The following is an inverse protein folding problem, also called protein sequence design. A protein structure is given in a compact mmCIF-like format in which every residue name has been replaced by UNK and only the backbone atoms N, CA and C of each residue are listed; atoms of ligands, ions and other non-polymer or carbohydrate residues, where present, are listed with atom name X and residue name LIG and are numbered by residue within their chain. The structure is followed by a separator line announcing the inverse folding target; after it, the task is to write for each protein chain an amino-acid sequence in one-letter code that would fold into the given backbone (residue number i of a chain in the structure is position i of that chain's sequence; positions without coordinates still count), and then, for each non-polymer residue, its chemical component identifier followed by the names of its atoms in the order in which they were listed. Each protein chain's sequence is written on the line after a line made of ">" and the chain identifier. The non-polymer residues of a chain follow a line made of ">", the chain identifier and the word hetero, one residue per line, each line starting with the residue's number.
data_IF_492912863467
#
_entry.id   IF_492912863467
#
_cell.length_a   1.000
_cell.length_b   1.000
_cell.length_c   1.000
_cell.angle_alpha   90.00
_cell.angle_beta   90.00
_cell.angle_gamma   90.00
#
_symmetry.space_group_name_H-M   'P 1'
#
loop_
_entity.id
_entity.type
_entity.pdbx_description
1 polymer ?
#
# COMPACT_ATOMS: atom_id res chain seq x y z
N UNK A 1 -24.14 -15.85 0.22
CA UNK A 1 -22.82 -15.20 -0.30
C UNK A 1 -21.84 -14.75 0.44
N UNK A 2 -21.30 -15.45 1.65
CA UNK A 2 -20.81 -14.06 3.06
C UNK A 2 -19.27 -14.39 3.43
N UNK A 3 -18.62 -15.49 2.51
CA UNK A 3 -17.49 -15.94 2.81
C UNK A 3 -16.23 -15.79 2.88
N UNK A 4 -16.02 -14.39 2.19
CA UNK A 4 -14.46 -13.80 1.66
C UNK A 4 -14.20 -12.66 2.98
N UNK A 5 -15.00 -12.53 4.05
CA UNK A 5 -14.22 -11.10 4.77
C UNK A 5 -13.99 -11.93 6.22
N UNK A 6 -14.47 -13.21 6.46
CA UNK A 6 -14.58 -13.75 7.57
C UNK A 6 -12.85 -14.51 7.83
N UNK A 7 -13.35 -15.40 6.72
CA UNK A 7 -12.03 -15.96 6.38
C UNK A 7 -10.35 -15.22 6.83
N UNK A 8 -10.67 -13.79 6.63
CA UNK A 8 -9.38 -13.47 6.44
C UNK A 8 -8.90 -12.94 7.80
N UNK A 9 -9.72 -12.22 8.39
CA UNK A 9 -9.78 -12.23 9.90
C UNK A 9 -9.51 -13.01 11.12
N UNK A 10 -9.13 -14.23 10.91
CA UNK A 10 -9.13 -15.18 12.03
C UNK A 10 -7.63 -15.68 11.88
N UNK A 11 -7.30 -15.66 10.70
CA UNK A 11 -5.61 -15.83 10.77
C UNK A 11 -4.27 -15.21 11.00
N UNK A 12 -4.96 -13.99 11.53
CA UNK A 12 -3.89 -12.52 12.01
C UNK A 12 -3.91 -12.51 13.73
N UNK A 13 -4.89 -13.10 14.13
CA UNK A 13 -5.24 -12.71 15.68
C UNK A 13 -3.97 -14.09 16.70
N UNK A 14 -2.79 -14.65 16.75
CA UNK A 14 -2.36 -15.36 17.55
C UNK A 14 -1.18 -14.96 16.69
N UNK A 15 -0.24 -13.92 17.79
CA UNK A 15 0.90 -13.89 18.31
C UNK A 15 1.28 -12.49 18.81
N UNK A 16 0.74 -12.74 20.70
CA UNK A 16 1.61 -11.56 21.58
C UNK A 16 3.09 -12.47 21.48
N UNK A 17 3.96 -11.29 21.67
CA UNK A 17 5.58 -11.16 22.25
C UNK A 17 6.02 -9.93 22.64
N UNK A 18 6.49 -9.71 23.80
CA UNK A 18 6.78 -8.84 24.62
C UNK A 18 7.91 -8.43 24.40
N UNK A 19 7.99 -6.79 24.50
CA UNK A 19 8.94 -5.73 24.14
C UNK A 19 9.98 -6.00 25.42
N UNK A 20 11.14 -6.40 25.00
CA UNK A 20 11.75 -5.95 25.73
C UNK A 20 13.18 -4.48 25.89
N UNK A 21 12.91 -4.02 27.09
CA UNK A 21 13.87 -3.04 27.02
C UNK A 21 15.32 -2.72 26.41
N UNK A 22 15.54 -2.22 25.12
CA UNK A 22 17.33 -2.26 25.22
C UNK A 22 17.55 -0.92 25.48
N UNK A 23 18.58 -0.61 26.44
CA UNK A 23 19.08 0.55 26.84
C UNK A 23 20.34 1.14 25.64
N UNK A 24 19.85 2.02 25.11
CA UNK A 24 20.75 2.54 24.23
C UNK A 24 21.52 3.94 24.56
N UNK A 25 22.76 3.41 24.41
CA UNK A 25 24.09 3.86 25.11
C UNK A 25 24.52 4.97 23.76
N UNK A 26 24.57 6.93 24.38
CA UNK A 26 24.36 7.90 23.54
C UNK A 26 26.39 8.00 23.45
N UNK A 27 26.69 7.39 21.86
CA UNK A 27 28.06 7.68 21.71
C UNK A 27 27.79 9.75 21.36
N UNK A 28 28.60 10.74 21.94
CA UNK A 28 28.86 11.76 21.51
C UNK A 28 29.87 11.48 20.30
N UNK A 29 29.08 12.58 18.91
CA UNK A 29 30.08 12.24 18.12
C UNK A 29 30.15 13.99 17.81
N UNK A 30 31.91 14.06 17.22
CA UNK A 30 32.15 15.54 17.34
C UNK A 30 31.44 16.20 16.18
N UNK A 31 30.98 17.47 16.35
CA UNK A 31 30.52 18.91 15.78
C UNK A 31 31.41 18.72 14.33
N UNK A 32 31.31 18.65 13.37
CA UNK A 32 32.15 19.28 12.48
C UNK A 32 30.91 18.73 10.59
N UNK A 33 30.79 20.15 10.71
CA UNK A 33 30.24 20.18 9.55
C UNK A 33 28.65 19.45 8.83
N UNK A 34 27.52 19.51 9.43
CA UNK A 34 26.08 19.22 9.23
C UNK A 34 25.96 19.85 8.05
N UNK A 35 26.35 19.68 6.67
CA UNK A 35 25.47 20.07 5.64
C UNK A 35 23.90 19.26 6.36
N UNK A 36 22.73 20.45 6.56
CA UNK A 36 21.91 20.02 6.84
C UNK A 36 20.88 19.19 6.06
N UNK A 37 21.36 18.28 5.90
CA UNK A 37 20.26 17.27 4.96
C UNK A 37 18.83 18.12 5.16
N UNK A 38 18.53 18.66 3.57
CA UNK A 38 17.56 19.31 3.88
C UNK A 38 16.27 17.67 3.90
N UNK A 39 15.94 17.23 4.68
CA UNK A 39 14.53 16.21 4.75
C UNK A 39 13.15 16.72 4.34
N UNK A 40 13.14 16.28 2.90
CA UNK A 40 11.47 16.79 2.36
C UNK A 40 10.31 17.44 3.48
N UNK A 41 10.37 16.29 4.52
CA UNK A 41 9.40 15.60 5.54
C UNK A 41 9.56 16.77 6.30
N UNK A 42 8.69 17.39 7.30
CA UNK A 42 8.26 17.78 8.38
C UNK A 42 8.64 17.48 9.77
N UNK A 43 9.35 17.57 10.62
CA UNK A 43 9.60 16.59 11.86
C UNK A 43 8.17 15.59 12.22
N UNK A 44 6.82 16.41 12.36
CA UNK A 44 5.38 15.87 12.38
C UNK A 44 5.40 14.29 11.10
N UNK A 45 5.38 14.74 9.80
CA UNK A 45 5.83 13.95 8.88
C UNK A 45 6.50 12.75 9.04
N UNK A 46 7.91 13.48 9.58
CA UNK A 46 8.72 12.38 9.66
C UNK A 46 8.45 10.82 11.15
N UNK A 47 7.83 11.68 11.82
CA UNK A 47 7.00 10.94 13.15
C UNK A 47 5.98 9.99 12.55
N UNK A 48 5.21 10.45 11.69
CA UNK A 48 3.89 9.57 11.16
C UNK A 48 4.52 8.59 10.02
N UNK A 49 5.35 9.30 9.39
CA UNK A 49 6.07 8.24 8.18
C UNK A 49 6.82 6.55 9.40
N UNK A 50 7.36 6.82 10.54
CA UNK A 50 7.70 5.97 11.24
C UNK A 50 7.07 4.96 11.73
N UNK A 51 5.86 5.68 12.05
CA UNK A 51 4.93 5.07 12.83
C UNK A 51 4.29 4.03 11.35
N UNK A 52 3.63 4.44 10.19
CA UNK A 52 3.85 3.64 9.10
C UNK A 52 4.80 2.64 8.57
N UNK A 53 5.33 3.01 8.80
CA UNK A 53 7.15 2.09 9.00
C UNK A 53 6.61 0.47 9.42
N UNK A 54 6.73 1.43 10.95
CA UNK A 54 6.44 0.37 12.36
C UNK A 54 5.17 -0.91 11.84
N UNK A 55 4.06 -0.15 11.33
CA UNK A 55 2.56 -1.00 11.08
C UNK A 55 3.29 -1.73 9.74
N UNK A 56 3.68 -1.20 8.44
CA UNK A 56 3.64 -2.64 7.67
C UNK A 56 4.30 -3.51 7.83
N UNK A 57 5.89 -2.59 8.51
CA UNK A 57 6.45 -4.28 8.73
C UNK A 57 6.34 -4.87 9.41
N UNK A 58 5.46 -4.48 10.72
CA UNK A 58 4.57 -5.56 11.75
C UNK A 58 3.46 -6.78 10.89
N UNK A 59 2.98 -5.93 9.60
CA UNK A 59 2.00 -7.20 9.56
C UNK A 59 2.93 -7.54 7.86
N UNK A 60 3.48 -7.00 7.19
CA UNK A 60 3.95 -7.66 5.88
C UNK A 60 5.55 -8.00 6.07
N UNK A 61 6.47 -7.75 7.20
CA UNK A 61 6.88 -7.93 7.50
C UNK A 61 8.74 -8.00 6.76
N UNK A 62 9.81 -8.93 5.76
CA UNK A 62 10.49 -8.39 4.98
C UNK A 62 10.00 -8.19 3.38
N UNK A 63 8.49 -8.01 3.32
CA UNK A 63 7.96 -7.73 2.04
C UNK A 63 7.79 -6.43 1.60
N UNK A 64 8.25 -5.23 2.49
CA UNK A 64 8.04 -3.81 2.73
C UNK A 64 9.52 -3.43 1.80
N UNK A 65 9.66 -2.48 1.45
CA UNK A 65 10.42 -1.85 0.37
C UNK A 65 10.20 -0.15 0.73
N UNK A 66 10.67 0.79 0.89
CA UNK A 66 11.07 2.08 1.19
C UNK A 66 11.71 2.40 -0.12
N UNK A 67 11.50 3.64 -1.04
CA UNK A 67 12.04 3.95 -2.15
C UNK A 67 12.26 5.47 -1.90
N UNK A 68 13.60 6.00 -2.20
CA UNK A 68 13.29 7.37 -2.15
C UNK A 68 13.00 7.98 -0.50
N UNK A 69 13.81 8.10 0.48
CA UNK A 69 13.04 8.39 2.20
C UNK A 69 13.03 9.61 2.06
N UNK A 70 14.05 10.61 1.29
CA UNK A 70 14.07 12.25 1.14
C UNK A 70 13.93 12.63 0.04
N UNK A 71 13.12 12.13 -0.73
CA UNK A 71 12.42 12.50 -2.09
C UNK A 71 11.32 12.45 -2.74
N UNK A 72 10.52 11.68 -3.60
CA UNK A 72 9.73 11.23 -4.21
C UNK A 72 9.63 10.03 -3.12
N UNK A 73 9.26 10.28 -2.16
CA UNK A 73 9.07 8.40 -1.66
C UNK A 73 8.11 7.55 -1.75
N UNK A 74 8.37 6.79 -1.72
CA UNK A 74 7.28 5.12 -2.22
C UNK A 74 7.80 3.83 -1.35
N UNK A 75 6.61 3.29 -1.21
CA UNK A 75 6.68 2.35 -0.19
C UNK A 75 6.35 1.37 -1.83
N UNK A 76 6.91 0.12 -1.56
CA UNK A 76 6.44 -1.08 -1.99
C UNK A 76 6.87 -2.16 -1.35
N UNK A 77 4.93 -2.74 -1.21
CA UNK A 77 4.59 -4.15 -0.66
C UNK A 77 4.51 -5.15 -1.40
N UNK A 78 5.55 -6.40 -1.44
CA UNK A 78 4.71 -7.31 -2.03
C UNK A 78 3.55 -8.90 -1.84
N UNK A 79 2.99 -9.10 -2.67
CA UNK A 79 1.90 -9.60 -1.75
C UNK A 79 1.65 -10.79 -2.23
N UNK A 80 0.77 -11.71 -1.71
CA UNK A 80 0.22 -12.81 -2.44
C UNK A 80 -1.21 -13.07 -2.45
N UNK A 81 -1.77 -13.32 -3.62
CA UNK A 81 -3.07 -13.59 -3.56
C UNK A 81 -3.40 -15.00 -3.32
N UNK A 82 -4.70 -15.11 -2.71
CA UNK A 82 -5.06 -16.67 -2.66
C UNK A 82 -4.81 -17.80 -4.01
N UNK A 83 -4.73 -17.25 -5.11
CA UNK A 83 -4.34 -17.84 -6.37
C UNK A 83 -2.76 -18.48 -6.35
N UNK A 84 -1.95 -18.25 -5.20
CA UNK A 84 -0.33 -18.12 -5.07
C UNK A 84 0.32 -17.31 -6.02
N UNK A 85 -0.60 -16.10 -6.89
CA UNK A 85 -0.09 -15.07 -7.70
C UNK A 85 0.66 -14.06 -7.26
N UNK A 86 2.17 -13.81 -7.23
CA UNK A 86 2.36 -12.54 -6.54
C UNK A 86 2.45 -11.68 -7.47
N UNK A 87 2.00 -10.04 -6.66
CA UNK A 87 1.88 -8.78 -7.32
C UNK A 87 2.87 -8.01 -6.55
N UNK A 88 3.43 -6.45 -6.58
CA UNK A 88 3.49 -5.69 -5.95
C UNK A 88 2.57 -4.28 -5.81
N UNK A 89 2.59 -3.73 -4.71
CA UNK A 89 1.57 -2.82 -4.85
C UNK A 89 2.58 -1.81 -4.26
N UNK A 90 2.69 -0.48 -5.27
CA UNK A 90 3.66 0.80 -5.02
C UNK A 90 2.64 2.03 -4.38
N UNK A 91 3.03 2.39 -3.42
CA UNK A 91 2.12 3.69 -3.26
C UNK A 91 3.11 4.68 -2.88
N UNK A 92 2.24 5.87 -3.94
CA UNK A 92 3.61 7.16 -3.60
C UNK A 92 2.89 7.64 -2.58
N UNK A 93 3.52 8.51 -1.90
CA UNK A 93 3.58 9.17 -0.46
C UNK A 93 3.04 10.84 -1.25
N UNK A 94 2.27 11.17 -0.81
CA UNK A 94 1.84 12.86 -1.31
C UNK A 94 3.06 13.77 -0.35
N UNK A 95 3.52 15.00 -0.97
CA UNK A 95 4.30 15.59 -0.17
C UNK A 95 3.76 16.50 1.19
N UNK A 96 2.22 16.02 1.35
CA UNK A 96 1.30 17.09 2.35
C UNK A 96 0.68 15.69 3.41
N UNK A 97 1.01 14.44 2.75
CA UNK A 97 0.88 13.16 3.79
C UNK A 97 1.47 13.54 5.43
N UNK A 98 0.05 13.35 5.94
CA UNK A 98 -1.15 12.32 5.90
C UNK A 98 -2.30 12.94 5.42
N UNK A 99 -2.40 14.44 5.08
CA UNK A 99 -3.57 15.26 4.77
C UNK A 99 -4.41 14.48 2.90
N UNK A 100 -3.24 14.45 1.93
CA UNK A 100 -3.82 13.54 1.22
C UNK A 100 -3.68 12.75 0.73
N UNK A 101 -4.86 11.87 0.24
CA UNK A 101 -4.29 10.47 -0.29
C UNK A 101 -3.58 9.98 -1.11
N UNK A 102 -2.97 8.83 -0.30
CA UNK A 102 -1.75 8.17 -1.29
C UNK A 102 -2.27 8.07 -2.28
N UNK A 103 -1.82 7.87 -3.97
CA UNK A 103 -1.89 7.08 -4.72
C UNK A 103 -0.97 5.59 -5.20
N UNK A 104 -2.08 4.64 -5.69
CA UNK A 104 -1.66 2.83 -5.19
C UNK A 104 -1.46 2.57 -6.83
N UNK A 105 -0.04 1.72 -7.28
CA UNK A 105 -0.37 1.42 -8.37
C UNK A 105 -0.17 -0.42 -8.18
N UNK A 106 -0.50 -1.49 -9.19
CA UNK A 106 -0.03 -2.42 -9.71
C UNK A 106 1.39 -2.70 -10.05
N UNK A 107 2.85 -2.55 -9.83
CA UNK A 107 4.26 -2.13 -9.91
C UNK A 107 4.68 -3.73 -10.56
N UNK A 108 4.21 -5.03 -10.16
CA UNK A 108 4.93 -5.91 -10.77
C UNK A 108 3.67 -6.96 -10.98
N UNK A 109 3.21 -7.12 -12.26
CA UNK A 109 4.10 -6.67 -13.34
C UNK A 109 3.96 -5.43 -13.45
N UNK A 110 5.13 -5.01 -14.13
CA UNK A 110 5.70 -3.75 -14.59
C UNK A 110 5.01 -3.13 -15.62
N UNK A 111 3.38 -3.30 -15.73
CA UNK A 111 2.60 -2.77 -17.18
C UNK A 111 1.74 -2.46 -16.79
N UNK A 112 0.67 -1.95 -17.02
CA UNK A 112 -0.78 -2.48 -17.09
C UNK A 112 -1.35 -4.10 -17.18
N UNK A 113 -1.99 -4.32 -16.10
CA UNK A 113 -3.15 -5.22 -16.13
C UNK A 113 -3.91 -5.27 -17.29
N UNK A 114 -4.22 -7.08 -17.46
CA UNK A 114 -5.41 -7.03 -18.75
C UNK A 114 -6.59 -7.69 -17.97
N UNK A 115 -7.62 -7.30 -18.22
CA UNK A 115 -8.82 -7.72 -18.22
C UNK A 115 -9.25 -9.51 -18.80
N UNK A 116 -9.63 -10.32 -18.32
CA UNK A 116 -9.89 -12.08 -19.11
C UNK A 116 -9.78 -11.24 -20.88
N UNK A 117 -10.55 -10.45 -21.48
CA UNK A 117 -10.55 -10.01 -22.82
C UNK A 117 -9.74 -9.79 -23.08
N UNK A 118 -8.65 -9.41 -22.62
CA UNK A 118 -7.03 -9.03 -22.97
C UNK A 118 -6.86 -7.21 -23.10
N UNK A 119 -8.20 -7.00 -22.72
CA UNK A 119 -8.42 -5.24 -22.83
C UNK A 119 -7.28 -4.73 -21.82
N UNK A 120 -6.85 -3.12 -21.85
CA UNK A 120 -6.06 -2.79 -20.84
C UNK A 120 -6.86 -2.41 -19.71
N UNK A 121 -5.89 -2.50 -18.14
CA UNK A 121 -6.89 -1.64 -17.69
C UNK A 121 -6.08 -0.18 -17.32
N UNK A 122 -5.94 0.44 -18.21
CA UNK A 122 -5.32 1.55 -17.92
C UNK A 122 -5.98 2.46 -18.60
N UNK A 123 -7.68 2.44 -18.13
CA UNK A 123 -8.54 3.93 -18.22
C UNK A 123 -9.22 4.05 -16.90
N UNK A 124 -10.17 4.88 -16.63
CA UNK A 124 -10.50 5.14 -15.47
C UNK A 124 -11.93 4.41 -15.19
N UNK A 125 -12.22 3.80 -14.70
CA UNK A 125 -13.50 3.21 -14.42
C UNK A 125 -13.97 2.82 -13.03
N UNK A 126 -15.32 2.75 -13.15
CA UNK A 126 -16.14 2.98 -11.68
C UNK A 126 -16.20 0.85 -11.52
N UNK A 127 -16.50 0.23 -13.12
CA UNK A 127 -16.80 -0.90 -12.92
C UNK A 127 -15.33 -1.71 -12.30
N UNK A 128 -14.23 -1.38 -12.90
CA UNK A 128 -12.77 -1.98 -12.44
C UNK A 128 -12.16 -1.04 -11.21
N UNK A 129 -13.07 -0.27 -10.95
CA UNK A 129 -12.29 0.43 -9.84
C UNK A 129 -10.86 0.85 -10.05
N UNK A 130 -10.58 1.37 -10.99
CA UNK A 130 -9.20 2.28 -11.24
C UNK A 130 -9.38 3.78 -11.58
N UNK A 131 -8.09 4.32 -11.48
CA UNK A 131 -8.31 5.75 -11.83
C UNK A 131 -7.21 5.68 -12.87
N UNK A 132 -7.11 4.85 -14.06
CA UNK A 132 -6.34 4.76 -15.07
C UNK A 132 -5.18 3.96 -15.21
N UNK A 133 -3.44 5.06 -15.38
CA UNK A 133 -2.37 4.29 -15.15
C UNK A 133 -1.54 5.65 -14.43
N UNK A 134 -0.72 5.21 -13.68
CA UNK A 134 0.71 5.85 -13.35
C UNK A 134 1.93 4.91 -13.77
N UNK A 135 3.03 5.78 -14.20
CA UNK A 135 4.40 5.28 -14.57
C UNK A 135 3.90 3.60 -15.02
N UNK A 136 3.13 3.70 -15.97
CA UNK A 136 3.09 2.56 -16.86
C UNK A 136 2.25 1.13 -16.20
N UNK A 137 1.87 1.27 -14.95
CA UNK A 137 1.19 0.68 -14.65
C UNK A 137 -0.57 1.02 -14.16
N UNK A 138 -0.97 -0.02 -13.74
CA UNK A 138 -2.75 0.36 -13.42
C UNK A 138 -2.99 0.63 -12.12
N UNK A 139 -3.77 1.60 -12.06
CA UNK A 139 -3.54 2.80 -11.11
C UNK A 139 -4.95 2.26 -9.88
N UNK A 140 -5.00 1.43 -9.04
CA UNK A 140 -6.15 1.30 -8.06
C UNK A 140 -6.65 2.51 -7.75
N UNK A 141 -8.49 2.33 -7.73
CA UNK A 141 -8.87 3.22 -7.05
C UNK A 141 -9.52 2.29 -5.10
N UNK A 142 -8.49 2.77 -4.20
CA UNK A 142 -8.64 2.62 -3.02
C UNK A 142 -9.64 3.45 -2.15
N UNK A 143 -9.63 4.70 -2.68
CA UNK A 143 -10.09 5.60 -1.24
C UNK A 143 -10.63 6.35 -2.47
N UNK A 144 -11.69 6.96 -2.35
CA UNK A 144 -12.26 8.18 -2.86
C UNK A 144 -11.60 9.48 -2.25
N UNK A 145 -10.80 10.27 -2.87
CA UNK A 145 -10.15 11.51 -1.99
C UNK A 145 -10.65 12.19 -1.27
N UNK A 146 -12.28 12.63 -1.09
CA UNK A 146 -12.75 13.51 -0.76
C UNK A 146 -13.28 12.46 0.65
N UNK A 147 -12.93 11.09 0.86
CA UNK A 147 -13.50 10.30 1.99
C UNK A 147 -12.02 10.07 3.30
N UNK A 148 -10.74 10.24 1.93
CA UNK A 148 -9.29 10.06 3.08
C UNK A 148 -9.57 10.98 3.97
N UNK A 149 -8.65 10.52 5.25
CA UNK A 149 -8.64 11.44 6.43
C UNK A 149 -6.93 11.03 6.81
N UNK A 150 -6.80 11.98 7.69
CA UNK A 150 -5.55 11.87 8.22
C UNK A 150 -5.12 10.36 9.07
N UNK A 151 -6.46 9.97 9.79
CA UNK A 151 -6.04 8.79 10.54
C UNK A 151 -6.00 7.20 9.76
N UNK A 152 -5.94 7.72 8.56
CA UNK A 152 -5.60 6.32 7.57
C UNK A 152 -4.36 5.91 7.05
N UNK A 153 -4.47 5.03 7.34
CA UNK A 153 -3.04 4.24 7.03
C UNK A 153 -2.44 3.50 5.90
N UNK A 154 -1.38 3.59 5.67
CA UNK A 154 -0.68 2.83 4.70
C UNK A 154 -1.01 1.23 4.75
N UNK A 155 -1.10 0.57 5.86
CA UNK A 155 -1.60 -0.26 6.09
C UNK A 155 -2.83 -0.89 5.01
N UNK A 156 -4.19 0.15 5.97
CA UNK A 156 -5.47 -0.41 5.07
C UNK A 156 -5.47 0.21 4.02
N UNK A 157 -4.30 1.21 3.16
CA UNK A 157 -4.29 1.29 2.01
C UNK A 157 -3.92 -0.05 1.05
N UNK A 158 -3.08 -0.44 1.66
CA UNK A 158 -2.07 -2.30 1.47
C UNK A 158 -3.37 -3.15 0.70
N UNK A 159 -3.81 -3.02 2.31
CA UNK A 159 -5.38 -4.13 2.32
C UNK A 159 -6.22 -4.11 1.60
N UNK A 160 -6.86 -2.86 1.30
CA UNK A 160 -7.57 -2.28 0.15
C UNK A 160 -7.03 -3.30 -1.26
N UNK A 161 -5.50 -2.32 -1.52
CA UNK A 161 -4.81 -3.27 -2.73
C UNK A 161 -4.95 -4.70 -2.64
N UNK A 162 -5.08 -5.52 -1.85
CA UNK A 162 -5.18 -6.76 -1.72
C UNK A 162 -6.47 -7.50 -2.08
N UNK A 163 -7.38 -6.63 -1.51
CA UNK A 163 -8.84 -6.72 -1.76
C UNK A 163 -9.24 -6.45 -3.17
N UNK A 164 -8.86 -5.76 -3.60
CA UNK A 164 -9.08 -5.36 -4.91
C UNK A 164 -8.38 -6.08 -5.79
N UNK A 165 -6.82 -6.73 -5.96
CA UNK A 165 -5.93 -7.91 -6.49
C UNK A 165 -7.02 -9.59 -6.73
N UNK A 166 -7.24 -9.53 -5.63
CA UNK A 166 -8.30 -10.88 -5.37
C UNK A 166 -9.32 -10.31 -6.12
N UNK A 167 -9.81 -9.61 -6.39
CA UNK A 167 -11.23 -9.31 -6.89
C UNK A 167 -10.87 -9.22 -8.53
N UNK A 168 -9.60 -8.63 -8.83
CA UNK A 168 -9.08 -9.21 -10.28
C UNK A 168 -8.84 -10.83 -10.99
N UNK A 169 -7.77 -11.19 -9.51
CA UNK A 169 -8.34 -12.40 -9.85
C UNK A 169 -9.49 -13.57 -9.71
N UNK A 170 -10.25 -13.11 -9.30
CA UNK A 170 -12.09 -13.96 -9.90
C UNK A 170 -12.20 -13.12 -10.85
N UNK A 171 -12.38 -12.14 -11.16
CA UNK A 171 -12.14 -11.76 -12.67
C UNK A 171 -11.52 -12.10 -13.42
N UNK A 172 -10.60 -12.74 -13.59
CA UNK A 172 -9.83 -13.53 -14.39
C UNK A 172 -10.10 -14.54 -14.92
N UNK A 173 -10.60 -15.46 -13.42
CA UNK A 173 -11.24 -17.23 -13.62
C UNK A 173 -12.87 -16.61 -14.54
N UNK A 174 -13.71 -15.69 -13.76
CA UNK A 174 -14.87 -16.20 -13.54
C UNK A 174 -15.81 -15.44 -14.90
N UNK A 175 -14.95 -14.34 -15.23
CA UNK A 175 -15.30 -12.96 -16.54
C UNK A 175 -16.12 -12.17 -15.92
N UNK A 176 -16.71 -12.19 -14.54
CA UNK A 176 -17.42 -11.15 -14.08
C UNK A 176 -16.91 -9.61 -14.02
N UNK A 177 -17.25 -8.59 -13.73
CA UNK A 177 -17.08 -7.55 -13.82
C UNK A 177 -16.64 -7.65 -12.10
N UNK A 178 -15.34 -6.75 -11.96
CA UNK A 178 -14.59 -6.42 -10.56
C UNK A 178 -16.23 -6.16 -9.62
N UNK A 179 -16.51 -4.98 -10.14
CA UNK A 179 -17.60 -4.50 -9.20
C UNK A 179 -18.51 -5.18 -8.62
N UNK A 180 -18.60 -6.96 -9.05
CA UNK A 180 -19.36 -7.66 -8.74
C UNK A 180 -18.78 -8.21 -7.27
N UNK A 181 -17.35 -7.95 -7.06
CA UNK A 181 -16.94 -8.24 -6.00
C UNK A 181 -16.30 -7.55 -5.01
N UNK A 182 -16.17 -6.11 -5.22
CA UNK A 182 -15.85 -5.03 -4.53
C UNK A 182 -17.34 -4.04 -4.56
N UNK A 183 -17.04 -3.67 -2.85
CA UNK A 183 -18.44 -2.93 -2.91
C UNK A 183 -17.85 -1.84 -2.61
N UNK A 184 -18.58 -0.67 -3.17
CA UNK A 184 -18.13 0.97 -2.44
C UNK A 184 -18.32 1.04 -1.11
N UNK A 185 -17.25 0.87 -0.19
CA UNK A 185 -17.21 1.23 0.90
C UNK A 185 -16.96 3.45 1.05
#
# INVERSE_FOLDING_TARGET
>A
MYILSELFWNRCLHLRSTVSAATILYRTFPRSTLSALIMPWSQSQQTRLGYEKGLLENYFRNRVTWIDPRGDTRVEIRVTCSSDRQYTLRIYIPADYPNSCPQMVVSNPSCCLRKRDGSLLNSGSSNDHTWGSKDGCTQICHYKPAEWTDDNTFYQVAMKGLIWLEAYEAHLRTGHSLSNYLRHY
#
